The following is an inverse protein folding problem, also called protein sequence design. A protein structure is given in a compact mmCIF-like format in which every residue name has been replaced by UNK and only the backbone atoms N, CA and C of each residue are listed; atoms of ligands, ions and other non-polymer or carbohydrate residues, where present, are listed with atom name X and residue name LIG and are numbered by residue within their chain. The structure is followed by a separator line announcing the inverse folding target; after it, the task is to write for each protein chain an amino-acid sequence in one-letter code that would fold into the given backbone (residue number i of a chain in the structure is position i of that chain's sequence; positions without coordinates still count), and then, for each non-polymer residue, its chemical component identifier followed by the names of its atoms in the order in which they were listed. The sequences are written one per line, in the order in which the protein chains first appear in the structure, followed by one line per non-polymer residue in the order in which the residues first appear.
data_IF_317322794819
#
_entry.id   IF_317322794819
#
_cell.length_a   1.000
_cell.length_b   1.000
_cell.length_c   1.000
_cell.angle_alpha   90.00
_cell.angle_beta   90.00
_cell.angle_gamma   90.00
#
_symmetry.space_group_name_H-M   'P 1'
#
loop_
_entity.id
_entity.type
_entity.pdbx_description
1 polymer ?
#
# COMPACT_ATOMS: atom_id res chain seq x y z
N UNK A 1 -8.13 4.66 7.39
CA UNK A 1 -7.21 4.31 5.88
C UNK A 1 -7.96 3.55 4.77
N UNK A 2 -8.84 2.95 5.11
CA UNK A 2 -9.77 2.39 4.17
C UNK A 2 -10.35 3.42 2.82
N UNK A 3 -11.20 4.49 3.43
CA UNK A 3 -11.28 6.03 3.00
C UNK A 3 -10.17 6.02 1.84
N UNK A 4 -8.88 6.09 2.25
CA UNK A 4 -7.67 6.81 1.43
C UNK A 4 -7.62 5.86 0.37
N UNK A 5 -7.65 4.50 0.68
CA UNK A 5 -6.89 3.51 -0.26
C UNK A 5 -7.85 2.68 -0.92
N UNK A 6 -9.42 2.83 -0.31
CA UNK A 6 -10.03 1.82 -0.91
C UNK A 6 -10.14 0.44 -1.00
N UNK A 7 -10.66 -0.22 -1.91
CA UNK A 7 -10.75 -1.55 -1.94
C UNK A 7 -9.57 -2.18 -2.02
N UNK A 8 -8.73 -2.95 -1.58
CA UNK A 8 -7.65 -3.97 -1.74
C UNK A 8 -7.98 -5.03 -1.53
N UNK A 9 -9.32 -5.71 -1.67
CA UNK A 9 -9.76 -7.04 -1.36
C UNK A 9 -9.29 -7.69 -0.03
N UNK A 10 -8.71 -9.06 -0.34
CA UNK A 10 -8.13 -9.51 1.03
C UNK A 10 -7.49 -8.77 2.01
N UNK A 11 -6.62 -7.91 1.36
CA UNK A 11 -5.92 -7.02 2.17
C UNK A 11 -6.59 -5.92 3.09
N UNK A 12 -8.03 -5.52 2.43
CA UNK A 12 -8.79 -4.87 3.34
C UNK A 12 -9.05 -4.91 4.29
N UNK A 13 -9.60 -6.40 5.14
CA UNK A 13 -9.61 -6.53 6.13
C UNK A 13 -8.55 -6.12 7.34
N UNK A 14 -7.38 -5.94 6.93
CA UNK A 14 -6.24 -5.92 7.41
C UNK A 14 -6.04 -4.72 7.73
N UNK A 15 -6.03 -3.75 6.36
CA UNK A 15 -6.08 -2.62 6.18
C UNK A 15 -7.01 -1.32 7.76
N UNK A 16 -8.36 -2.15 7.64
CA UNK A 16 -8.84 -1.43 8.84
C UNK A 16 -8.88 -1.84 9.90
N UNK A 17 -7.82 -3.48 10.18
CA UNK A 17 -7.04 -3.31 11.55
C UNK A 17 -6.24 -2.55 11.78
N UNK A 18 -5.53 -2.57 11.00
CA UNK A 18 -4.12 -1.72 11.56
C UNK A 18 -4.86 -0.17 11.39
N UNK A 19 -5.82 0.59 10.74
CA UNK A 19 -6.23 1.86 10.96
C UNK A 19 -6.78 2.10 12.47
N UNK A 20 -7.54 1.18 12.85
CA UNK A 20 -7.88 0.65 14.50
C UNK A 20 -6.64 0.33 15.47
N UNK A 21 -5.86 0.32 15.03
CA UNK A 21 -4.58 0.10 15.85
C UNK A 21 -4.12 1.24 16.07
N UNK A 22 -3.97 1.98 14.79
CA UNK A 22 -3.22 3.26 14.95
C UNK A 22 -3.69 4.29 15.68
N UNK A 23 -5.15 4.46 14.72
CA UNK A 23 -6.22 6.03 15.21
C UNK A 23 -6.36 5.90 16.84
N UNK A 24 -6.76 4.41 17.04
CA UNK A 24 -7.52 4.81 18.34
C UNK A 24 -6.74 4.78 19.42
N UNK A 25 -7.28 5.47 20.36
CA UNK A 25 -6.43 5.74 22.09
C UNK A 25 -7.00 5.38 22.82
N UNK A 26 -8.26 4.12 22.92
CA UNK A 26 -8.57 3.84 23.77
C UNK A 26 -8.47 2.04 23.86
N UNK A 27 -7.65 1.68 22.82
CA UNK A 27 -6.95 0.30 22.79
C UNK A 27 -6.01 0.20 24.15
N UNK A 28 -6.24 -1.16 24.60
CA UNK A 28 -5.31 -1.79 25.60
C UNK A 28 -4.81 -3.14 25.49
N UNK A 29 -3.67 -3.05 25.74
CA UNK A 29 -3.00 -4.83 25.91
C UNK A 29 -3.92 -6.29 26.56
N UNK A 30 -4.35 -7.22 25.65
CA UNK A 30 -5.11 -7.80 26.09
C UNK A 30 -6.61 -7.31 25.60
N UNK A 31 -7.11 -6.37 24.87
CA UNK A 31 -7.74 -6.01 24.28
C UNK A 31 -8.51 -7.14 23.08
N UNK A 32 -9.53 -7.72 23.26
CA UNK A 32 -10.22 -8.82 21.78
C UNK A 32 -10.40 -7.78 20.83
N UNK A 33 -10.55 -7.64 19.62
CA UNK A 33 -10.81 -7.40 18.47
C UNK A 33 -11.57 -8.36 17.69
N UNK A 34 -13.00 -8.56 16.95
CA UNK A 34 -13.40 -9.53 16.29
C UNK A 34 -12.83 -8.90 14.64
N UNK A 35 -12.80 -9.48 13.81
CA UNK A 35 -12.57 -9.52 13.22
C UNK A 35 -13.31 -10.26 12.10
N UNK A 36 -14.61 -9.97 10.96
CA UNK A 36 -15.41 -9.95 10.27
C UNK A 36 -14.77 -10.11 8.72
N UNK A 37 -14.50 -11.44 8.07
CA UNK A 37 -14.15 -11.38 6.49
C UNK A 37 -15.50 -11.79 5.68
N UNK A 38 -15.88 -10.93 4.61
CA UNK A 38 -16.77 -11.78 3.73
C UNK A 38 -16.03 -11.46 2.01
N UNK A 39 -16.12 -12.66 1.38
CA UNK A 39 -16.07 -12.90 0.20
C UNK A 39 -17.14 -12.88 -0.89
N UNK A 40 -16.77 -12.82 -1.90
CA UNK A 40 -17.52 -13.10 -3.58
C UNK A 40 -17.68 -14.32 -2.85
N UNK A 41 -18.66 -15.34 -3.72
CA UNK A 41 -18.87 -16.74 -2.99
C UNK A 41 -19.87 -17.23 -2.07
N UNK A 42 -20.27 -15.85 -0.84
CA UNK A 42 -20.95 -16.31 0.00
C UNK A 42 -20.25 -17.01 1.15
N UNK A 43 -19.00 -16.39 1.08
CA UNK A 43 -18.15 -17.23 1.91
C UNK A 43 -18.14 -16.00 3.25
N UNK A 44 -17.84 -16.62 4.39
CA UNK A 44 -17.31 -15.49 5.42
C UNK A 44 -16.86 -15.78 6.51
N UNK A 45 -16.04 -15.36 7.30
CA UNK A 45 -15.01 -15.92 8.40
C UNK A 45 -15.04 -15.07 9.10
N UNK A 46 -15.58 -14.92 10.64
CA UNK A 46 -14.99 -14.34 12.02
C UNK A 46 -13.92 -15.10 12.73
N UNK A 47 -13.36 -14.55 13.07
CA UNK A 47 -12.49 -14.75 13.99
C UNK A 47 -11.77 -13.54 15.13
N UNK A 48 -11.07 -14.04 16.18
CA UNK A 48 -10.69 -13.13 17.59
C UNK A 48 -9.12 -12.71 17.38
N UNK A 49 -8.25 -11.85 17.55
CA UNK A 49 -7.28 -11.85 17.86
C UNK A 49 -7.23 -10.82 19.13
N UNK A 50 -5.80 -11.09 19.87
CA UNK A 50 -5.77 -10.54 21.48
C UNK A 50 -4.46 -9.91 21.23
N UNK A 51 -4.60 -8.37 21.46
CA UNK A 51 -3.63 -7.47 21.30
C UNK A 51 -3.13 -7.70 22.20
N UNK A 52 -1.34 -8.24 21.94
CA UNK A 52 -0.07 -8.68 22.26
C UNK A 52 0.24 -7.53 23.36
N UNK A 53 1.04 -7.88 24.35
CA UNK A 53 1.81 -6.97 25.02
C UNK A 53 3.13 -6.25 24.51
N UNK A 54 2.99 -4.78 24.76
CA UNK A 54 3.45 -3.37 23.58
C UNK A 54 3.52 -3.59 22.03
N UNK A 55 2.27 -3.83 21.94
CA UNK A 55 1.90 -3.55 20.07
C UNK A 55 1.93 -2.23 19.58
N UNK A 56 1.78 -1.31 20.52
CA UNK A 56 1.82 0.05 20.53
C UNK A 56 3.28 0.28 19.50
N UNK A 57 4.66 -0.74 19.97
CA UNK A 57 5.66 -0.23 19.68
C UNK A 57 6.10 -0.40 18.50
N UNK A 58 5.03 -1.61 17.83
CA UNK A 58 5.13 -1.83 16.39
C UNK A 58 4.60 -0.81 15.86
N UNK A 59 3.75 -0.07 16.13
CA UNK A 59 2.55 0.91 15.01
C UNK A 59 3.62 2.38 14.70
N UNK A 60 3.18 2.44 13.28
CA UNK A 60 3.72 3.48 12.72
C UNK A 60 2.55 4.77 13.19
N UNK A 61 3.37 5.97 13.87
CA UNK A 61 2.28 7.32 14.11
C UNK A 61 2.51 8.17 12.99
N UNK A 62 2.93 7.89 11.63
CA UNK A 62 2.58 9.10 10.82
C UNK A 62 2.45 8.35 9.43
N UNK A 63 1.54 7.32 9.55
CA UNK A 63 1.22 6.94 8.09
C UNK A 63 -0.09 7.75 7.35
N UNK A 64 -0.63 8.54 8.27
CA UNK A 64 -1.42 9.64 7.77
C UNK A 64 -0.92 10.82 6.64
N UNK A 65 0.54 10.89 7.30
CA UNK A 65 1.28 11.54 6.46
C UNK A 65 1.69 11.28 5.25
N UNK A 66 2.04 9.95 4.89
CA UNK A 66 2.69 9.09 3.99
C UNK A 66 1.27 8.86 2.83
N UNK A 67 -0.08 9.17 3.36
CA UNK A 67 -0.93 9.38 2.77
C UNK A 67 -1.43 11.00 2.16
N UNK A 68 -0.77 11.32 2.68
CA UNK A 68 -1.01 13.05 2.42
C UNK A 68 0.13 13.31 1.21
N UNK A 69 1.27 12.68 1.05
CA UNK A 69 2.33 13.08 -0.03
C UNK A 69 1.61 12.44 -1.01
N UNK A 70 0.31 11.98 -1.25
CA UNK A 70 0.20 11.35 -2.61
C UNK A 70 -0.19 12.53 -3.56
N UNK A 71 0.30 12.87 -4.49
CA UNK A 71 0.02 13.37 -6.11
C UNK A 71 -1.62 13.41 -6.32
N UNK A 72 -2.01 14.60 -6.39
CA UNK A 72 -3.81 14.39 -6.93
C UNK A 72 -3.56 14.47 -8.59
N UNK A 73 -4.19 13.31 -9.19
CA UNK A 73 -3.97 13.14 -11.13
C UNK A 73 -5.21 14.07 -11.07
N UNK A 74 -5.46 14.88 -12.01
CA UNK A 74 -6.56 15.44 -12.99
C UNK A 74 -7.05 14.39 -13.71
N UNK A 75 -8.72 13.67 -14.24
CA UNK A 75 -9.10 12.63 -14.46
C UNK A 75 -8.18 12.31 -15.87
N UNK A 76 -8.00 13.29 -16.43
CA UNK A 76 -7.21 13.31 -17.97
C UNK A 76 -5.96 12.52 -17.63
N UNK A 77 -4.96 12.92 -16.31
CA UNK A 77 -3.57 12.35 -16.02
C UNK A 77 -4.06 11.28 -15.99
N UNK A 78 -4.59 10.82 -15.17
CA UNK A 78 -5.13 9.58 -14.70
C UNK A 78 -5.60 8.47 -15.78
N UNK A 79 -6.55 8.81 -16.65
CA UNK A 79 -6.66 8.29 -17.68
C UNK A 79 -5.84 7.86 -18.47
N UNK A 80 -4.48 9.13 -18.95
CA UNK A 80 -3.34 8.84 -19.38
C UNK A 80 -2.67 7.38 -19.30
N UNK A 81 -2.25 7.43 -17.76
CA UNK A 81 -1.75 6.81 -16.56
C UNK A 81 -2.47 5.27 -17.08
N UNK A 82 -3.70 5.19 -17.21
CA UNK A 82 -4.40 3.71 -17.23
C UNK A 82 -4.42 3.27 -18.40
N UNK A 83 -4.64 4.12 -19.53
CA UNK A 83 -4.86 3.51 -20.58
C UNK A 83 -3.55 3.34 -21.50
N UNK A 84 -2.67 4.39 -21.11
CA UNK A 84 -0.86 4.09 -22.03
C UNK A 84 -0.06 4.05 -21.35
N UNK A 85 0.33 4.15 -19.95
CA UNK A 85 1.43 3.60 -19.70
C UNK A 85 1.65 2.58 -20.03
N UNK A 86 1.48 1.62 -20.36
CA UNK A 86 1.76 -0.44 -20.25
C UNK A 86 1.72 0.00 -21.53
N UNK A 87 2.81 0.12 -22.49
CA UNK A 87 2.67 0.03 -24.03
C UNK A 87 4.03 -1.12 -24.27
N UNK A 88 3.53 -2.41 -24.47
CA UNK A 88 4.73 -3.60 -24.61
C UNK A 88 5.35 -3.41 -25.67
N UNK A 89 6.61 -3.57 -26.21
CA UNK A 89 6.62 -3.92 -27.85
C UNK A 89 5.97 -5.89 -28.26
N UNK A 90 7.04 -6.10 -29.63
CA UNK A 90 6.31 -7.19 -29.69
C UNK A 90 7.64 -8.35 -28.88
N UNK A 91 8.22 -7.87 -28.25
CA UNK A 91 8.92 -9.09 -27.29
C UNK A 91 8.69 -8.83 -26.11
N UNK A 92 7.35 -8.01 -25.76
CA UNK A 92 7.17 -7.92 -24.22
C UNK A 92 8.06 -6.80 -23.53
N UNK A 93 8.73 -5.89 -24.28
CA UNK A 93 9.72 -5.33 -23.02
C UNK A 93 9.29 -3.42 -23.51
N UNK A 94 9.33 -3.27 -22.56
CA UNK A 94 9.07 -1.44 -22.10
C UNK A 94 10.12 -0.61 -21.28
N UNK A 95 10.69 0.32 -21.42
CA UNK A 95 11.32 1.17 -20.31
C UNK A 95 10.78 2.21 -19.66
N UNK A 96 10.81 2.42 -18.56
CA UNK A 96 10.02 4.02 -18.09
C UNK A 96 10.93 4.80 -17.70
N UNK A 97 10.29 6.38 -17.74
CA UNK A 97 11.69 7.52 -17.19
C UNK A 97 10.36 7.42 -16.03
N UNK A 98 11.13 7.88 -15.25
CA UNK A 98 10.86 7.74 -13.36
C UNK A 98 10.65 9.61 -13.31
N UNK A 99 9.67 9.74 -12.68
CA UNK A 99 9.75 11.36 -12.13
C UNK A 99 10.61 11.36 -11.14
N UNK A 100 11.31 12.82 -11.04
CA UNK A 100 12.26 13.08 -10.03
C UNK A 100 11.74 13.29 -8.88
N UNK A 101 10.76 13.84 -8.78
CA UNK A 101 10.04 13.81 -7.16
C UNK A 101 9.81 12.96 -6.42
N UNK A 102 9.36 11.38 -7.19
CA UNK A 102 9.36 9.97 -6.96
C UNK A 102 10.28 9.85 -5.46
N UNK A 103 9.72 10.13 -4.72
CA UNK A 103 10.92 9.33 -3.22
C UNK A 103 11.14 8.18 -3.20
N UNK A 104 9.70 7.36 -3.64
CA UNK A 104 9.83 5.80 -3.08
C UNK A 104 10.78 5.01 -3.13
N UNK A 105 11.60 4.16 -2.19
CA UNK A 105 12.52 3.18 -2.77
C UNK A 105 13.31 2.83 -3.66
N UNK A 106 11.87 2.32 -3.97
CA UNK A 106 12.07 1.48 -5.26
C UNK A 106 11.46 1.99 -6.32
N UNK A 107 11.58 1.84 -8.20
CA UNK A 107 10.91 2.32 -8.90
C UNK A 107 10.88 1.20 -9.80
N UNK A 108 9.76 0.85 -10.28
CA UNK A 108 9.61 -0.09 -12.32
C UNK A 108 10.52 0.87 -12.80
N UNK A 109 11.46 0.16 -13.19
CA UNK A 109 12.55 0.27 -14.20
C UNK A 109 11.65 0.26 -15.71
N UNK A 110 11.70 -1.10 -15.80
CA UNK A 110 11.34 -1.55 -17.10
C UNK A 110 10.82 -2.95 -17.05
N UNK A 111 10.02 -3.35 -18.19
CA UNK A 111 9.02 -4.56 -18.24
C UNK A 111 10.35 -5.58 -19.72
N UNK A 112 11.16 -6.71 -18.62
CA UNK A 112 11.69 -7.00 -20.65
C UNK A 112 10.88 -8.77 -20.21
N UNK A 113 10.77 -9.01 -21.30
CA UNK A 113 10.50 -10.65 -21.87
C UNK A 113 8.65 -10.56 -20.70
N UNK A 114 8.04 -9.38 -20.71
CA UNK A 114 6.97 -9.94 -19.71
C UNK A 114 7.19 -9.94 -18.01
N UNK A 115 8.65 -9.63 -18.10
CA UNK A 115 9.05 -9.51 -15.96
C UNK A 115 9.02 -8.15 -15.90
N UNK A 116 8.65 -7.92 -14.89
CA UNK A 116 8.77 -6.55 -14.15
C UNK A 116 10.04 -6.33 -13.63
N UNK A 117 10.80 -5.72 -13.95
CA UNK A 117 12.60 -5.56 -13.28
C UNK A 117 12.23 -3.58 -12.52
N UNK A 118 12.54 -4.34 -11.21
CA UNK A 118 12.76 -3.21 -9.96
C UNK A 118 14.00 -2.47 -10.09
N UNK A 119 14.25 -1.35 -9.81
CA UNK A 119 15.68 -1.07 -9.26
C UNK A 119 15.81 -0.37 -8.22
N UNK A 120 16.81 0.00 -6.86
CA UNK A 120 16.68 1.26 -6.24
C UNK A 120 16.01 2.48 -7.31
N UNK A 121 15.58 3.31 -6.14
CA UNK A 121 15.32 4.63 -6.44
C UNK A 121 16.56 5.60 -6.31
N UNK A 122 17.47 6.22 -7.13
CA UNK A 122 18.52 7.12 -7.09
C UNK A 122 17.91 8.32 -6.39
N UNK A 123 16.74 8.61 -6.32
CA UNK A 123 16.39 9.68 -5.68
C UNK A 123 15.52 9.95 -4.32
N UNK A 124 16.27 8.22 -3.84
CA UNK A 124 15.46 8.01 -2.51
C UNK A 124 16.51 8.56 -1.45
N UNK A 125 15.70 9.40 -0.70
CA UNK A 125 15.93 9.78 0.63
C UNK A 125 16.56 8.74 1.53
N UNK A 126 17.70 8.16 1.63
CA UNK A 126 17.82 6.69 1.86
C UNK A 126 17.63 7.08 3.63
N UNK A 127 16.05 6.36 3.66
CA UNK A 127 16.03 6.02 4.97
C UNK A 127 17.22 4.38 5.54
N UNK A 128 18.24 4.86 5.71
CA UNK A 128 19.40 4.00 6.59
C UNK A 128 19.03 3.72 7.87
N UNK A 129 18.51 2.21 7.69
CA UNK A 129 17.88 1.62 9.09
C UNK A 129 17.00 1.18 9.60
N UNK A 130 16.14 1.08 8.65
CA UNK A 130 14.68 -0.09 9.25
C UNK A 130 14.26 -0.49 8.59
N UNK A 131 15.06 -2.04 8.58
CA UNK A 131 14.46 -3.54 8.26
C UNK A 131 14.53 -3.91 10.03
#
# INVERSE_FOLDING_TARGET
YSQKVGNIYTGSLYLALLSLLEISSSLKEGDNIALYSYGSGAVCEIFSVTLAPNFKKHLKSDRIKEFNKRIRLSTEEYEKIFFEEIKLDSNGNQSFVHNKEDDSPFILEKIEEHKRIYSQNPNSKNRKGEL
#
